data_IF_142884282053
#
_entry.id   IF_142884282053
#
_cell.length_a   1.000
_cell.length_b   1.000
_cell.length_c   1.000
_cell.angle_alpha   90.00
_cell.angle_beta   90.00
_cell.angle_gamma   90.00
#
_symmetry.space_group_name_H-M   'P 1'
#
loop_
_entity.id
_entity.type
_entity.pdbx_description
1 polymer ?
#
# COMPACT_ATOMS: atom_id res chain seq x y z
N UNK A 1 -2.14 11.96 9.62
CA UNK A 1 -0.88 11.38 9.58
C UNK A 1 -0.11 10.91 9.07
N UNK A 2 1.11 10.56 9.81
CA UNK A 2 2.37 10.94 9.39
C UNK A 2 3.04 9.95 8.60
N UNK A 3 3.58 9.97 7.45
CA UNK A 3 4.53 8.93 6.54
C UNK A 3 5.61 10.16 5.95
N UNK A 4 6.93 9.62 6.82
CA UNK A 4 7.74 10.33 7.00
C UNK A 4 9.18 9.21 6.43
N UNK A 5 10.09 9.74 6.16
CA UNK A 5 11.17 9.56 5.18
C UNK A 5 11.04 9.03 3.52
N UNK A 6 10.20 10.22 3.19
CA UNK A 6 9.71 9.82 1.70
C UNK A 6 10.67 9.93 0.82
N UNK A 7 11.72 11.02 1.64
CA UNK A 7 12.88 10.95 0.15
C UNK A 7 13.54 10.33 0.15
N UNK A 8 13.54 8.84 0.63
CA UNK A 8 14.19 7.59 0.27
C UNK A 8 13.16 6.40 -0.66
N UNK A 9 12.01 7.24 -1.33
CA UNK A 9 11.55 6.92 -2.62
C UNK A 9 11.84 7.80 -3.30
N UNK A 10 12.22 9.00 -3.30
CA UNK A 10 12.96 9.87 -4.60
C UNK A 10 14.41 9.11 -4.74
N UNK A 11 15.15 9.33 -4.00
CA UNK A 11 16.49 8.75 -4.04
C UNK A 11 16.40 7.29 -4.46
N UNK A 12 15.80 6.58 -4.68
CA UNK A 12 15.53 5.06 -5.09
C UNK A 12 14.87 5.22 -6.45
N UNK A 13 14.33 6.25 -6.67
CA UNK A 13 13.25 6.34 -8.04
C UNK A 13 14.43 6.69 -9.02
N UNK A 14 15.73 7.81 -8.53
CA UNK A 14 16.54 8.18 -9.18
C UNK A 14 17.86 7.28 -9.87
N UNK A 15 17.72 6.19 -8.74
CA UNK A 15 18.62 5.05 -9.38
C UNK A 15 17.93 3.84 -10.08
N UNK A 16 16.65 3.90 -9.52
CA UNK A 16 15.86 2.77 -10.13
C UNK A 16 14.14 3.54 -10.80
N UNK A 17 14.90 4.40 -12.19
CA UNK A 17 13.78 4.97 -12.72
C UNK A 17 12.23 3.94 -13.05
N UNK A 18 12.35 2.77 -13.83
CA UNK A 18 11.03 2.10 -13.69
C UNK A 18 10.40 1.74 -12.77
N UNK A 19 10.75 2.10 -11.46
CA UNK A 19 9.86 1.68 -10.28
C UNK A 19 9.11 3.28 -9.93
N UNK A 20 9.36 3.90 -10.57
CA UNK A 20 8.73 5.47 -10.65
C UNK A 20 7.17 5.25 -10.76
N UNK A 21 6.33 4.46 -11.39
CA UNK A 21 4.60 4.66 -11.82
C UNK A 21 4.54 4.05 -10.16
N UNK A 22 5.17 2.78 -10.05
CA UNK A 22 4.90 2.32 -8.68
C UNK A 22 5.19 2.28 -7.51
N UNK A 23 5.88 3.27 -7.18
CA UNK A 23 6.17 3.98 -6.18
C UNK A 23 5.55 5.19 -5.85
N UNK A 24 5.14 5.65 -6.78
CA UNK A 24 4.81 7.19 -6.45
C UNK A 24 3.05 6.54 -6.78
N UNK A 25 2.51 5.47 -7.00
CA UNK A 25 1.31 5.34 -7.03
C UNK A 25 0.98 4.83 -5.59
N UNK A 26 1.94 4.35 -4.67
CA UNK A 26 1.92 3.57 -3.84
C UNK A 26 1.76 4.61 -2.47
N UNK A 27 2.98 5.74 -2.91
CA UNK A 27 2.71 7.05 -1.74
C UNK A 27 1.81 7.26 -2.25
N UNK A 28 1.15 8.09 -3.37
CA UNK A 28 -0.21 8.50 -3.44
C UNK A 28 -1.51 7.76 -2.93
N UNK A 29 -1.66 6.48 -2.82
CA UNK A 29 -2.67 5.68 -2.39
C UNK A 29 -2.00 5.45 -0.67
N UNK A 30 -1.21 6.03 0.13
CA UNK A 30 -1.06 5.79 1.31
C UNK A 30 -2.04 6.97 2.03
N UNK A 31 -1.99 8.06 1.53
CA UNK A 31 -3.01 9.31 2.40
C UNK A 31 -4.39 8.34 2.86
N UNK A 32 -4.90 7.62 2.09
CA UNK A 32 -6.25 6.76 2.03
C UNK A 32 -6.30 5.51 2.52
N UNK A 33 -5.66 4.57 2.42
CA UNK A 33 -5.45 3.46 3.13
C UNK A 33 -4.87 3.40 4.35
N UNK A 34 -4.48 4.16 4.87
CA UNK A 34 -3.07 4.30 5.91
C UNK A 34 -3.75 4.48 7.17
N UNK A 35 -5.07 5.46 7.59
CA UNK A 35 -6.01 5.55 8.26
C UNK A 35 -6.48 3.75 9.26
N UNK A 36 -6.84 3.12 8.44
CA UNK A 36 -7.30 1.73 8.40
C UNK A 36 -6.45 1.16 9.29
N UNK A 37 -4.68 1.29 8.91
CA UNK A 37 -3.90 0.46 9.40
C UNK A 37 -3.33 0.83 10.97
N UNK A 38 -4.13 1.75 11.59
CA UNK A 38 -4.20 2.45 12.86
C UNK A 38 -5.24 2.02 13.57
N UNK A 39 -6.49 1.64 13.28
CA UNK A 39 -7.71 0.91 13.88
C UNK A 39 -7.19 -0.20 14.12
N UNK A 40 -7.49 -0.87 15.88
CA UNK A 40 -7.82 -2.47 16.04
C UNK A 40 -9.28 -2.83 15.48
N UNK A 41 -9.51 -4.31 15.92
CA UNK A 41 -11.02 -4.90 15.13
C UNK A 41 -12.03 -3.79 15.97
N UNK A 42 -11.59 -3.60 16.93
CA UNK A 42 -12.90 -2.43 17.62
C UNK A 42 -12.93 -0.95 16.76
N UNK A 43 -12.00 -0.37 16.19
CA UNK A 43 -11.63 0.70 15.30
C UNK A 43 -11.38 1.67 16.63
N UNK A 44 -10.76 0.98 17.74
CA UNK A 44 -9.68 1.68 18.47
C UNK A 44 -8.10 2.18 17.96
N UNK A 45 -7.63 2.88 18.50
CA UNK A 45 -6.20 2.92 17.86
C UNK A 45 -5.08 2.04 18.61
N UNK A 46 -4.52 1.32 17.81
CA UNK A 46 -3.89 0.15 18.49
C UNK A 46 -2.78 0.73 18.94
N UNK A 47 -2.39 0.28 20.60
CA UNK A 47 -0.69 0.30 20.69
C UNK A 47 0.11 -0.08 20.82
N UNK A 48 1.55 -0.10 20.92
CA UNK A 48 2.72 0.26 20.40
C UNK A 48 3.74 0.40 19.33
N UNK A 49 4.30 -0.03 18.62
CA UNK A 49 5.23 0.37 17.69
C UNK A 49 5.61 -1.17 16.89
N UNK A 50 6.18 -1.21 15.81
CA UNK A 50 6.38 -2.37 15.02
C UNK A 50 7.29 -2.09 13.48
N UNK A 51 7.68 -3.48 12.93
CA UNK A 51 8.16 -3.24 11.92
C UNK A 51 7.04 -3.94 10.75
N UNK A 52 7.10 -3.28 9.92
CA UNK A 52 6.29 -4.09 8.23
C UNK A 52 7.07 -4.02 7.40
N UNK A 53 6.67 -4.48 6.04
CA UNK A 53 7.17 -4.30 4.51
C UNK A 53 5.84 -4.28 3.85
N UNK A 54 5.76 -3.41 3.23
CA UNK A 54 5.24 -3.44 1.91
C UNK A 54 5.40 -3.99 0.49
N UNK A 55 4.83 -4.61 -1.05
CA UNK A 55 5.39 -4.57 -2.04
C UNK A 55 4.96 -3.98 -3.15
N UNK A 56 4.77 -2.77 -3.65
CA UNK A 56 4.33 -2.05 -4.10
C UNK A 56 4.69 -2.92 -5.77
N UNK A 57 3.29 -3.01 -6.29
CA UNK A 57 3.19 -3.63 -7.17
C UNK A 57 3.24 -5.09 -7.32
N UNK A 58 4.17 -5.69 -8.37
CA UNK A 58 4.20 -7.10 -8.51
C UNK A 58 5.10 -7.50 -7.14
N UNK A 59 5.36 -7.20 -6.79
CA UNK A 59 6.42 -7.70 -5.60
C UNK A 59 8.00 -7.51 -5.76
N UNK A 60 8.20 -6.68 -7.25
CA UNK A 60 9.76 -6.54 -7.28
C UNK A 60 10.38 -5.35 -6.77
N UNK A 61 10.00 -4.59 -5.65
CA UNK A 61 10.14 -3.77 -4.72
C UNK A 61 9.58 -3.95 -3.74
N UNK A 62 10.63 -4.21 -2.77
CA UNK A 62 9.99 -4.19 -0.65
C UNK A 62 10.43 -2.36 -0.30
N UNK A 63 9.36 -2.10 0.00
CA UNK A 63 9.49 -0.93 1.55
C UNK A 63 9.28 -1.10 2.59
N UNK A 64 10.58 -1.19 3.52
CA UNK A 64 10.21 -1.48 4.98
C UNK A 64 10.49 0.25 5.82
N UNK A 65 9.63 -0.39 6.85
CA UNK A 65 8.92 0.94 7.44
C UNK A 65 8.85 0.38 9.03
N UNK A 66 9.35 1.30 9.70
CA UNK A 66 9.25 1.34 11.08
C UNK A 66 7.36 2.07 11.32
N UNK A 67 6.37 1.35 12.27
CA UNK A 67 4.95 1.81 12.25
C UNK A 67 5.13 1.76 13.83
N UNK A 68 4.45 3.11 14.36
CA UNK A 68 4.24 3.80 15.34
C UNK A 68 2.83 3.97 15.71
N UNK A 69 2.22 3.22 16.30
CA UNK A 69 0.76 3.36 16.01
C UNK A 69 0.04 4.26 16.96
N UNK A 70 0.96 4.58 18.46
CA UNK A 70 0.81 5.63 19.12
C UNK A 70 0.88 6.58 18.51
N UNK A 71 1.56 7.08 17.71
CA UNK A 71 1.89 8.57 17.45
C UNK A 71 1.23 8.53 15.68
N UNK A 72 0.54 7.25 15.40
CA UNK A 72 0.19 7.52 14.08
C UNK A 72 1.12 8.06 13.15
N UNK A 73 1.89 7.23 13.18
CA UNK A 73 3.11 7.28 12.07
C UNK A 73 3.75 6.07 11.74
N UNK A 74 4.42 6.48 10.42
CA UNK A 74 4.89 5.33 9.40
C UNK A 74 6.51 5.58 8.84
N UNK A 75 7.31 5.58 9.40
CA UNK A 75 8.65 5.53 8.91
C UNK A 75 9.35 4.87 7.46
N UNK A 76 9.55 5.68 7.06
CA UNK A 76 10.39 4.32 5.68
C UNK A 76 12.19 4.38 5.91
N UNK A 77 12.49 3.00 6.04
CA UNK A 77 13.59 2.85 6.47
C UNK A 77 14.44 2.42 5.69
N UNK A 78 13.94 1.44 4.95
CA UNK A 78 14.75 1.11 3.33
C UNK A 78 13.82 0.50 2.29
N UNK A 79 14.33 0.72 0.93
CA UNK A 79 13.77 0.48 0.17
C UNK A 79 14.81 -0.20 -0.70
N UNK A 80 14.10 -1.89 -1.09
CA UNK A 80 15.16 -2.78 -1.66
C UNK A 80 14.45 -3.27 -3.13
N UNK A 81 15.32 -3.65 -4.12
CA UNK A 81 14.69 -4.86 -5.24
C UNK A 81 14.48 -6.10 -4.53
N UNK A 82 13.62 -6.89 -4.94
CA UNK A 82 13.72 -8.18 -4.49
C UNK A 82 14.56 -9.13 -4.70
N UNK A 83 15.50 -8.59 -5.71
CA UNK A 83 17.18 -9.37 -5.96
C UNK A 83 17.68 -8.75 -4.87
N UNK A 84 17.63 -7.62 -4.30
CA UNK A 84 18.74 -7.36 -3.17
C UNK A 84 18.36 -8.03 -2.10
N UNK A 85 16.94 -8.12 -1.70
CA UNK A 85 16.37 -8.86 -0.64
C UNK A 85 16.64 -10.37 -0.62
N UNK A 86 16.64 -11.04 -1.73
CA UNK A 86 16.98 -12.42 -2.27
C UNK A 86 18.90 -12.60 -1.88
N UNK A 87 19.55 -11.60 -2.37
CA UNK A 87 20.26 -11.47 -1.96
C UNK A 87 20.93 -11.52 -0.75
N UNK A 88 20.22 -10.55 0.19
CA UNK A 88 20.87 -10.75 1.67
C UNK A 88 20.67 -12.04 2.59
N UNK A 89 19.23 -12.89 1.71
CA UNK A 89 18.72 -13.90 2.77
C UNK A 89 19.83 -14.74 2.51
N UNK A 90 20.01 -14.83 0.95
CA UNK A 90 21.38 -16.21 0.98
C UNK A 90 22.34 -15.71 1.46
N UNK A 91 23.18 -14.65 1.86
CA UNK A 91 24.32 -14.37 2.38
C UNK A 91 23.91 -14.41 4.13
N UNK A 92 22.95 -13.95 4.49
CA UNK A 92 22.25 -14.76 5.81
C UNK A 92 22.86 -16.06 5.61
N UNK A 93 21.59 -16.75 4.67
CA UNK A 93 22.27 -18.59 5.04
C UNK A 93 23.44 -19.00 5.00
N UNK A 94 24.11 -18.72 4.26
CA UNK A 94 25.87 -18.57 3.71
C UNK A 94 26.70 -18.51 5.11
N UNK A 95 26.26 -17.60 5.53
CA UNK A 95 27.08 -17.02 6.67
C UNK A 95 26.05 -17.62 8.22
N UNK A 96 25.50 -18.14 8.47
CA UNK A 96 24.52 -19.03 9.56
C UNK A 96 24.40 -20.76 8.82
N UNK A 97 25.54 -21.29 8.42
CA UNK A 97 25.83 -22.40 7.82
C UNK A 97 26.10 -23.56 8.88
N UNK A 98 26.64 -22.85 10.08
CA UNK A 98 26.58 -23.75 11.68
C UNK A 98 25.11 -24.17 12.21
N UNK A 99 24.07 -23.40 11.44
CA UNK A 99 22.44 -23.78 12.48
C UNK A 99 22.06 -24.71 12.12
N UNK A 100 22.03 -25.83 12.39
CA UNK A 100 21.52 -27.21 12.10
C UNK A 100 19.76 -26.57 12.15
N UNK A 101 18.85 -25.97 10.87
CA UNK A 101 17.52 -26.60 10.98
C UNK A 101 16.93 -27.72 11.29
N UNK A 102 16.54 -27.94 12.05
CA UNK A 102 15.67 -29.07 12.25
C UNK A 102 14.58 -29.26 11.29
N UNK A 103 15.22 -29.42 10.39
CA UNK A 103 13.13 -29.56 8.84
C UNK A 103 12.92 -30.50 9.73
N UNK A 104 11.69 -30.68 10.37
CA UNK A 104 10.81 -31.76 10.88
C UNK A 104 10.04 -32.26 9.49
N UNK A 105 10.86 -33.35 8.99
CA UNK A 105 10.06 -33.46 7.43
C UNK A 105 8.35 -34.15 8.06
N UNK A 106 7.39 -33.45 8.20
CA UNK A 106 5.99 -34.15 8.53
C UNK A 106 5.54 -34.83 7.25
N UNK A 107 6.19 -36.03 7.31
CA UNK A 107 5.01 -36.94 6.58
C UNK A 107 3.84 -37.47 6.66
N UNK A 108 2.83 -36.39 5.88
CA UNK A 108 1.59 -36.37 5.93
C UNK A 108 1.08 -37.90 4.82
N UNK A 109 1.06 -39.04 5.76
CA UNK A 109 -0.10 -40.07 4.77
C UNK A 109 -0.84 -39.67 4.97
N UNK A 110 -1.48 -39.22 3.27
CA UNK A 110 -2.83 -38.84 2.77
C UNK A 110 -3.27 -40.51 3.04
N UNK A 111 -4.90 -40.53 3.88
CA UNK A 111 -5.18 -41.82 3.65
C UNK A 111 -6.31 -41.59 3.26
N UNK A 112 -6.63 -42.20 1.90
CA UNK A 112 -7.82 -41.64 1.30
C UNK A 112 -8.85 -41.73 1.80
N UNK A 113 -9.91 -40.95 1.45
CA UNK A 113 -11.39 -40.97 1.87
C UNK A 113 -11.72 -42.36 2.21
N UNK A 114 -12.57 -42.38 3.12
CA UNK A 114 -13.22 -43.99 3.13
C UNK A 114 -14.47 -43.64 2.25
N UNK A 115 -14.46 -44.94 1.18
CA UNK A 115 -15.57 -44.74 0.45
C UNK A 115 -16.76 -44.58 1.04
N UNK A 116 -17.60 -43.76 0.25
CA UNK A 116 -19.08 -43.07 1.01
C UNK A 116 -19.64 -44.45 0.32
N UNK A 117 -20.65 -44.68 1.93
CA UNK A 117 -21.97 -45.37 1.91
C UNK A 117 -22.79 -45.50 1.21
N UNK A 118 -23.44 -46.21 0.13
CA UNK A 118 -24.45 -46.05 -1.19
C UNK A 118 -25.42 -45.54 0.40
N UNK A 119 -25.66 -44.21 0.06
CA UNK A 119 -27.00 -43.83 0.64
C UNK A 119 -28.03 -44.38 -0.51
N UNK A 120 -29.00 -45.27 -0.17
CA UNK A 120 -29.67 -46.01 -1.39
C UNK A 120 -31.57 -45.51 -0.72
N UNK A 121 -31.40 -44.46 -0.17
CA UNK A 121 -32.93 -43.87 0.38
C UNK A 121 -32.32 -42.31 0.05
N UNK A 122 -32.26 -41.22 -1.01
CA UNK A 122 -33.10 -40.27 -1.10
C UNK A 122 -34.25 -40.37 -2.33
N UNK A 123 -35.51 -40.15 -1.44
CA UNK A 123 -36.87 -40.34 -2.16
C UNK A 123 -36.42 -38.87 -3.13
N UNK A 124 -37.53 -39.10 -4.55
CA UNK A 124 -37.85 -38.07 -5.24
C UNK A 124 -37.85 -36.65 -4.74
N UNK A 125 -37.02 -36.04 -5.24
CA UNK A 125 -36.57 -34.57 -5.22
C UNK A 125 -36.92 -34.01 -7.05
N UNK A 126 -38.11 -33.15 -7.25
CA UNK A 126 -38.53 -33.04 -8.33
C UNK A 126 -37.24 -31.81 -8.68
N UNK A 127 -36.42 -32.10 -9.85
CA UNK A 127 -35.48 -31.07 -10.68
C UNK A 127 -36.30 -29.73 -11.24
N UNK A 128 -36.19 -28.53 -9.61
CA UNK A 128 -36.56 -27.60 -10.83
C UNK A 128 -35.00 -26.65 -10.95
N UNK A 129 -34.87 -26.71 -12.21
CA UNK A 129 -33.91 -25.57 -12.91
C UNK A 129 -33.42 -24.41 -12.18
N UNK A 130 -32.76 -24.25 -11.27
CA UNK A 130 -32.22 -23.20 -10.85
C UNK A 130 -30.84 -23.35 -10.95
N UNK A 131 -30.12 -22.28 -11.80
CA UNK A 131 -28.99 -21.66 -11.73
C UNK A 131 -28.62 -21.30 -10.57
N UNK A 132 -27.61 -22.06 -9.90
CA UNK A 132 -26.97 -21.17 -8.85
C UNK A 132 -25.57 -20.42 -9.46
N UNK A 133 -26.19 -19.26 -9.53
CA UNK A 133 -25.14 -18.32 -9.65
C UNK A 133 -24.46 -18.38 -8.31
N UNK A 134 -22.98 -18.96 -8.03
CA UNK A 134 -22.15 -18.73 -7.60
C UNK A 134 -22.15 -17.52 -7.18
N UNK A 135 -22.28 -16.47 -6.42
CA UNK A 135 -22.47 -15.11 -5.91
C UNK A 135 -21.51 -15.24 -5.04
N UNK A 136 -20.40 -15.14 -4.60
CA UNK A 136 -19.03 -14.75 -4.30
C UNK A 136 -19.38 -13.51 -3.37
N UNK A 137 -20.17 -13.63 -2.14
CA UNK A 137 -20.05 -12.69 -1.24
C UNK A 137 -18.37 -12.21 -1.36
N UNK A 138 -18.00 -11.10 -1.74
CA UNK A 138 -17.28 -9.73 -1.81
C UNK A 138 -17.42 -8.80 -0.95
N UNK A 139 -17.55 -8.63 0.26
CA UNK A 139 -18.08 -7.69 0.59
C UNK A 139 -18.08 -6.25 0.13
N UNK A 140 -19.31 -5.65 0.00
CA UNK A 140 -19.55 -4.81 -0.66
C UNK A 140 -18.54 -3.60 -0.85
N UNK A 141 -17.73 -3.27 -1.14
CA UNK A 141 -16.80 -2.36 -0.89
C UNK A 141 -17.64 -0.78 -1.24
N UNK A 142 -17.99 -0.38 -0.50
CA UNK A 142 -18.85 0.89 -0.43
C UNK A 142 -17.67 1.61 -0.25
N UNK A 143 -17.20 2.26 -1.52
CA UNK A 143 -16.78 3.58 -1.58
C UNK A 143 -17.78 4.44 -1.69
N UNK A 144 -18.32 4.39 -0.24
CA UNK A 144 -18.92 5.65 -0.16
C UNK A 144 -17.92 6.67 0.27
N UNK A 145 -17.76 7.83 -0.57
CA UNK A 145 -16.39 8.72 0.15
C UNK A 145 -16.73 9.35 0.96
N UNK A 146 -17.69 9.13 1.99
CA UNK A 146 -17.74 9.13 3.47
C UNK A 146 -16.45 9.12 4.17
N UNK A 147 -14.99 9.23 4.18
CA UNK A 147 -14.02 9.47 4.35
C UNK A 147 -14.25 10.91 5.04
N UNK A 148 -14.69 11.25 5.83
CA UNK A 148 -14.51 12.61 6.08
C UNK A 148 -12.86 13.01 6.29
N UNK A 149 -12.49 13.69 5.89
CA UNK A 149 -11.22 13.93 5.95
C UNK A 149 -10.56 14.88 7.36
N UNK A 150 -12.10 14.56 8.68
CA UNK A 150 -12.31 15.54 9.20
C UNK A 150 -11.79 14.89 10.51
N UNK A 151 -10.96 14.07 10.80
CA UNK A 151 -10.18 13.87 12.18
C UNK A 151 -8.77 13.53 11.59
N UNK A 152 -8.13 14.57 11.25
CA UNK A 152 -6.84 14.80 10.96
C UNK A 152 -6.59 15.74 12.63
N UNK A 153 -6.49 14.96 13.72
CA UNK A 153 -6.10 15.66 14.81
C UNK A 153 -4.90 16.63 14.32
N UNK A 154 -5.82 17.87 14.38
CA UNK A 154 -4.96 19.05 13.87
C UNK A 154 -3.88 19.01 15.27
N UNK A 155 -2.79 18.54 14.99
CA UNK A 155 -1.58 18.47 15.96
C UNK A 155 -1.28 20.15 15.84
N UNK A 156 -1.00 20.47 17.19
CA UNK A 156 -1.17 22.12 17.63
C UNK A 156 -0.32 22.82 16.21
N UNK A 157 -1.31 23.71 15.74
CA UNK A 157 -0.40 24.45 14.59
C UNK A 157 0.21 25.49 15.05
N UNK A 158 0.97 25.71 16.16
CA UNK A 158 2.13 26.37 17.19
C UNK A 158 3.11 25.68 17.14
N UNK A 159 3.32 24.61 16.53
CA UNK A 159 4.60 23.98 16.65
C UNK A 159 5.54 25.00 16.02
N UNK A 160 5.89 25.80 16.46
CA UNK A 160 6.94 26.72 16.13
C UNK A 160 8.38 26.51 15.39
N UNK A 161 8.89 24.94 15.29
CA UNK A 161 9.47 24.46 15.10
C UNK A 161 9.48 24.02 13.19
N UNK A 162 10.05 25.14 12.01
CA UNK A 162 10.54 24.87 11.20
C UNK A 162 12.03 24.42 10.55
N UNK A 163 11.95 23.22 9.92
CA UNK A 163 12.81 23.22 8.80
C UNK A 163 12.81 23.82 7.85
N UNK A 164 14.42 24.02 7.59
CA UNK A 164 14.71 24.95 6.62
C UNK A 164 15.65 24.64 5.95
N UNK A 165 16.77 23.75 6.45
CA UNK A 165 17.89 23.38 5.46
C UNK A 165 17.65 21.83 5.29
N UNK A 166 18.22 21.43 4.42
CA UNK A 166 18.41 19.63 4.31
C UNK A 166 19.08 19.30 5.23
N UNK A 167 20.24 19.61 5.65
CA UNK A 167 20.54 18.89 7.26
C UNK A 167 19.94 19.14 8.77
N UNK A 168 19.17 19.98 8.75
CA UNK A 168 18.83 19.75 9.63
C UNK A 168 17.22 18.85 9.07
N UNK A 169 16.81 18.91 8.31
CA UNK A 169 16.13 18.16 8.12
C UNK A 169 16.49 16.44 8.26
N UNK A 170 17.87 16.21 7.75
CA UNK A 170 18.28 15.04 7.92
C UNK A 170 18.79 14.64 9.10
N UNK A 171 19.00 15.70 10.16
CA UNK A 171 19.21 15.50 11.75
C UNK A 171 18.05 15.17 12.52
N UNK A 172 16.78 15.88 11.49
CA UNK A 172 15.38 15.70 12.54
C UNK A 172 15.23 14.09 12.47
N UNK A 173 15.09 13.47 11.05
CA UNK A 173 15.02 12.54 10.42
C UNK A 173 15.53 11.11 11.09
N UNK A 174 17.10 11.70 11.60
CA UNK A 174 17.43 10.78 12.04
C UNK A 174 16.90 10.49 13.47
N UNK A 175 16.90 11.89 14.29
CA UNK A 175 16.52 11.80 15.70
C UNK A 175 15.36 11.06 15.59
N UNK A 176 13.94 11.33 14.75
CA UNK A 176 12.47 10.94 14.90
C UNK A 176 12.81 9.38 15.00
N UNK A 177 13.80 8.95 13.84
CA UNK A 177 13.96 7.53 13.45
C UNK A 177 14.58 7.01 14.98
N UNK A 178 15.67 7.44 15.83
CA UNK A 178 15.87 7.14 17.04
C UNK A 178 14.86 7.00 18.46
N UNK A 179 13.72 8.11 18.01
CA UNK A 179 12.63 8.30 18.57
C UNK A 179 11.77 7.04 18.76
N UNK A 180 11.58 6.96 17.40
CA UNK A 180 10.37 6.11 16.63
C UNK A 180 9.43 4.81 17.57
N UNK A 181 10.13 4.09 18.42
CA UNK A 181 9.53 3.26 19.53
C UNK A 181 9.24 3.97 20.83
N UNK A 182 9.29 4.97 20.85
CA UNK A 182 8.48 5.84 21.83
C UNK A 182 7.13 5.56 22.15
N UNK A 183 6.58 6.02 23.74
CA UNK A 183 5.38 5.58 23.92
C UNK A 183 4.92 7.40 24.89
N UNK A 184 3.09 6.87 24.65
CA UNK A 184 3.22 7.92 25.20
C UNK A 184 3.21 8.63 26.93
N UNK A 185 3.96 7.62 27.34
CA UNK A 185 4.56 7.48 28.85
C UNK A 185 5.51 7.65 28.77
N UNK A 186 6.67 8.09 27.99
CA UNK A 186 8.05 7.73 28.19
C UNK A 186 8.31 9.59 27.24
N UNK A 187 9.69 10.50 28.42
CA UNK A 187 9.79 11.28 28.11
C UNK A 187 10.23 11.95 26.54
N UNK A 188 10.89 10.72 26.21
CA UNK A 188 10.62 10.89 24.64
C UNK A 188 9.95 10.93 23.44
N UNK A 189 8.64 10.65 24.11
CA UNK A 189 7.52 10.53 22.84
C UNK A 189 6.73 12.03 22.39
N UNK A 190 6.93 13.15 23.47
CA UNK A 190 6.56 14.19 23.16
C UNK A 190 7.40 15.27 22.20
N UNK A 191 8.55 14.97 22.67
CA UNK A 191 9.95 14.99 21.45
C UNK A 191 9.38 14.17 19.99
N UNK A 192 9.28 12.99 19.97
CA UNK A 192 8.81 12.68 18.51
C UNK A 192 7.99 13.32 18.13
N UNK A 193 6.26 13.80 18.71
CA UNK A 193 5.09 14.17 18.04
C UNK A 193 5.48 15.10 17.94
N UNK A 194 6.93 16.10 18.21
CA UNK A 194 6.87 17.77 17.73
C UNK A 194 7.77 17.39 16.63
N UNK A 195 8.74 16.45 15.98
CA UNK A 195 9.15 16.25 15.29
C UNK A 195 8.64 15.86 13.55
N UNK A 196 7.62 15.10 14.12
CA UNK A 196 6.57 14.62 12.99
C UNK A 196 6.12 15.62 12.00
N UNK A 197 5.34 16.29 12.13
CA UNK A 197 4.75 17.66 11.80
C UNK A 197 5.42 18.43 10.74
N UNK A 198 7.05 18.63 11.69
CA UNK A 198 7.69 19.38 10.60
C UNK A 198 8.87 18.64 10.15
N UNK A 199 9.02 17.26 9.74
CA UNK A 199 9.92 16.48 8.93
C UNK A 199 8.41 16.49 7.88
N UNK A 200 7.36 16.31 7.88
CA UNK A 200 5.89 15.95 6.69
C UNK A 200 5.65 17.24 6.43
N UNK A 201 6.21 18.32 6.39
CA UNK A 201 6.12 19.47 5.87
C UNK A 201 7.53 19.80 5.15
N UNK A 202 8.39 19.76 5.69
CA UNK A 202 9.30 20.25 5.09
C UNK A 202 9.36 18.93 3.50
N UNK A 203 9.03 17.89 3.64
CA UNK A 203 9.14 16.57 2.64
C UNK A 203 8.16 17.04 1.74
N UNK A 204 7.00 17.24 2.03
CA UNK A 204 5.68 18.35 1.21
C UNK A 204 5.82 19.18 0.03
N UNK A 205 6.96 20.01 0.79
CA UNK A 205 7.42 21.84 0.54
C UNK A 205 8.50 21.24 -0.48
N UNK A 206 10.15 20.75 -0.38
CA UNK A 206 11.08 20.72 -0.18
C UNK A 206 11.30 19.38 -1.17
N UNK A 207 10.79 18.42 -1.15
CA UNK A 207 11.03 17.32 -2.06
C UNK A 207 10.08 17.50 -3.46
N UNK A 208 10.67 16.97 -4.31
CA UNK A 208 10.67 16.78 -5.78
C UNK A 208 11.22 15.73 -6.03
N UNK A 209 9.57 15.01 -6.50
CA UNK A 209 8.88 14.08 -7.00
C UNK A 209 8.98 14.08 -8.70
N UNK A 210 9.59 12.58 -9.58
CA UNK A 210 9.01 13.07 -11.09
C UNK A 210 7.80 12.65 -10.95
N UNK A 211 6.89 13.27 -12.24
CA UNK A 211 5.68 13.52 -12.64
C UNK A 211 5.61 11.72 -13.01
N UNK A 212 4.03 11.40 -13.09
CA UNK A 212 3.45 10.36 -13.63
C UNK A 212 2.07 10.68 -14.73
N UNK A 213 1.67 10.31 -15.27
CA UNK A 213 0.30 10.50 -16.13
C UNK A 213 -0.47 9.79 -15.34
N UNK A 214 -2.21 9.53 -15.51
CA UNK A 214 -3.10 8.60 -15.14
C UNK A 214 -3.06 7.41 -15.95
N UNK A 215 -2.74 7.44 -17.33
CA UNK A 215 -3.01 6.27 -17.93
C UNK A 215 -1.43 5.52 -17.79
N UNK A 216 -0.33 6.21 -17.25
CA UNK A 216 0.77 5.05 -16.33
C UNK A 216 0.54 4.28 -15.74
N UNK A 217 -0.70 5.13 -14.57
CA UNK A 217 -0.80 4.12 -13.73
C UNK A 217 -1.82 3.09 -13.77
N UNK A 218 -2.49 3.53 -14.90
CA UNK A 218 -3.90 2.64 -15.29
C UNK A 218 -3.18 1.61 -16.17
N UNK A 219 -2.47 1.46 -16.78
CA UNK A 219 -1.67 0.99 -17.35
C UNK A 219 -0.28 -0.29 -16.71
N UNK A 220 0.09 0.34 -15.42
CA UNK A 220 0.74 -0.10 -14.88
C UNK A 220 -0.34 -1.41 -13.78
N UNK A 221 -1.21 -0.92 -13.69
CA UNK A 221 -2.32 -1.57 -12.87
C UNK A 221 -2.43 -3.41 -13.42
N UNK A 222 -2.78 -2.47 -15.05
CA UNK A 222 -3.44 -3.36 -15.87
C UNK A 222 -2.44 -4.83 -15.89
N UNK A 223 -1.25 -3.74 -16.33
CA UNK A 223 -0.10 -5.11 -16.76
C UNK A 223 0.42 -6.16 -14.83
N UNK A 224 0.05 -5.60 -14.00
CA UNK A 224 0.26 -6.14 -12.69
C UNK A 224 -0.67 -7.11 -12.22
N UNK A 225 -2.51 -6.99 -12.65
CA UNK A 225 -3.20 -7.61 -12.79
C UNK A 225 -3.44 -8.74 -13.85
N UNK A 226 -2.22 -9.14 -14.98
CA UNK A 226 -2.10 -9.29 -16.53
C UNK A 226 -4.24 -9.23 -16.97
N UNK A 227 -3.99 -8.08 -16.68
CA UNK A 227 -5.36 -8.19 -17.80
C UNK A 227 -5.26 -8.01 -18.99
N UNK A 228 -5.78 -8.43 -20.34
CA UNK A 228 -5.83 -8.55 -21.63
C UNK A 228 -6.23 -7.09 -21.88
N UNK A 229 -5.89 -6.58 -23.32
CA UNK A 229 -6.51 -5.29 -23.32
C UNK A 229 -7.94 -5.43 -23.57
N UNK A 230 -8.81 -6.56 -24.72
CA UNK A 230 -9.57 -7.01 -24.96
C UNK A 230 -10.98 -6.30 -23.37
N UNK A 231 -10.21 -7.04 -22.21
CA UNK A 231 -10.89 -6.76 -20.74
C UNK A 231 -10.76 -5.03 -20.61
N UNK A 232 -9.83 -4.33 -20.86
CA UNK A 232 -9.96 -2.98 -20.87
C UNK A 232 -10.46 -2.19 -21.88
N UNK A 233 -10.78 -2.86 -22.55
CA UNK A 233 -11.79 -2.06 -23.85
C UNK A 233 -12.83 -1.81 -23.33
N UNK A 234 -13.21 -3.67 -22.99
CA UNK A 234 -15.17 -3.79 -22.56
C UNK A 234 -14.84 -2.78 -20.99
N UNK A 235 -14.10 -2.34 -19.97
CA UNK A 235 -14.28 -1.44 -19.00
C UNK A 235 -14.73 0.18 -19.43
N UNK A 236 -13.94 0.35 -19.99
CA UNK A 236 -13.97 1.55 -20.80
C UNK A 236 -15.25 1.98 -21.83
N UNK A 237 -15.74 0.91 -22.18
CA UNK A 237 -16.60 1.57 -23.13
C UNK A 237 -16.37 0.93 -24.62
N UNK A 238 -15.68 0.33 -25.26
CA UNK A 238 -14.77 0.06 -26.69
C UNK A 238 -14.24 0.79 -26.66
N UNK A 239 -13.69 0.34 -27.79
CA UNK A 239 -12.26 0.56 -28.35
C UNK A 239 -11.68 2.01 -28.73
N UNK A 240 -12.81 3.01 -28.95
CA UNK A 240 -12.49 4.06 -29.01
C UNK A 240 -12.18 5.06 -28.00
N UNK A 241 -12.77 4.62 -26.32
CA UNK A 241 -12.54 5.30 -25.65
C UNK A 241 -10.87 5.07 -24.60
N UNK A 242 -10.60 3.15 -25.00
CA UNK A 242 -9.86 2.82 -24.88
C UNK A 242 -8.32 3.37 -25.50
N UNK A 243 -8.65 4.05 -26.71
CA UNK A 243 -7.48 4.62 -27.73
C UNK A 243 -7.46 6.10 -26.99
N UNK A 244 -8.70 6.43 -26.94
CA UNK A 244 -8.94 8.33 -25.97
C UNK A 244 -7.58 8.01 -24.64
N UNK A 245 -8.31 6.88 -23.99
CA UNK A 245 -7.19 6.54 -22.53
C UNK A 245 -5.69 6.09 -22.89
N UNK A 246 -5.27 5.60 -23.81
CA UNK A 246 -3.62 5.00 -24.28
C UNK A 246 -3.18 6.62 -24.91
N UNK A 247 -3.93 7.12 -25.14
CA UNK A 247 -3.36 9.07 -25.72
C UNK A 247 -3.65 9.59 -24.27
N UNK A 248 -4.14 9.23 -23.28
CA UNK A 248 -3.74 9.90 -21.98
C UNK A 248 -5.26 11.20 -21.92
N UNK A 249 -6.04 10.63 -22.95
CA UNK A 249 -7.37 11.77 -22.71
C UNK A 249 -8.19 11.29 -21.40
N UNK A 250 -9.11 12.08 -20.35
CA UNK A 250 -9.53 11.48 -19.23
C UNK A 250 -10.74 10.99 -20.07
N UNK A 251 -11.40 10.59 -19.43
CA UNK A 251 -12.93 9.31 -19.87
C UNK A 251 -13.52 10.43 -18.58
N UNK A 252 -15.05 10.35 -19.32
CA UNK A 252 -16.49 10.47 -18.49
C UNK A 252 -15.94 9.60 -16.63
N UNK A 253 -16.08 10.61 -15.90
CA UNK A 253 -16.14 10.06 -14.43
C UNK A 253 -16.98 8.94 -14.16
N UNK A 254 -17.86 8.35 -14.62
CA UNK A 254 -18.39 7.39 -14.24
C UNK A 254 -17.59 6.20 -14.72
N UNK A 255 -17.32 6.47 -15.87
CA UNK A 255 -15.93 5.80 -16.57
C UNK A 255 -14.77 5.35 -15.71
N UNK A 256 -14.42 6.36 -15.24
CA UNK A 256 -13.34 6.41 -14.45
C UNK A 256 -13.43 5.86 -13.52
N UNK A 257 -14.79 5.72 -12.83
CA UNK A 257 -15.00 5.31 -11.43
C UNK A 257 -15.13 3.77 -10.99
N UNK A 258 -15.48 3.31 -12.19
CA UNK A 258 -15.16 1.85 -12.66
C UNK A 258 -14.12 1.71 -12.90
N UNK A 259 -13.41 2.06 -13.39
CA UNK A 259 -12.13 1.88 -13.71
C UNK A 259 -11.37 1.74 -12.56
N UNK A 260 -11.16 2.40 -11.75
CA UNK A 260 -10.81 2.85 -10.08
C UNK A 260 -10.66 1.67 -9.56
N UNK A 261 -11.59 1.70 -9.66
CA UNK A 261 -12.65 0.40 -8.70
C UNK A 261 -11.99 -1.12 -9.13
N UNK A 262 -12.14 -0.78 -10.41
CA UNK A 262 -11.72 -2.46 -11.02
C UNK A 262 -10.59 -2.72 -11.09
N UNK A 263 -9.53 -1.66 -10.74
CA UNK A 263 -7.81 -1.38 -10.44
C UNK A 263 -7.66 -1.82 -9.47
N UNK A 264 -8.36 -1.89 -8.46
CA UNK A 264 -8.00 -1.32 -6.98
C UNK A 264 -7.27 0.55 -6.67
N UNK A 265 -7.60 1.20 -7.62
CA UNK A 265 -6.80 2.70 -7.46
C UNK A 265 -7.27 3.27 -5.72
N UNK A 266 -6.52 3.38 -4.94
CA UNK A 266 -7.04 3.94 -3.58
C UNK A 266 -6.70 5.59 -3.44
N UNK A 267 -7.47 6.54 -4.60
CA UNK A 267 -7.32 7.86 -4.55
C UNK A 267 -8.44 8.31 -5.33
N UNK A 268 -8.44 9.14 -5.10
CA UNK A 268 -9.75 9.74 -5.46
C UNK A 268 -9.33 10.98 -6.97
N UNK A 269 -10.23 10.69 -8.15
CA UNK A 269 -9.74 11.23 -9.22
C UNK A 269 -9.40 12.77 -9.24
N UNK A 270 -9.42 13.71 -8.48
CA UNK A 270 -9.17 15.07 -8.22
C UNK A 270 -7.83 14.82 -7.35
N UNK A 271 -7.28 14.37 -6.58
CA UNK A 271 -6.14 13.55 -6.05
C UNK A 271 -4.91 14.42 -7.38
N UNK A 272 -4.70 15.40 -7.71
CA UNK A 272 -3.62 16.01 -8.68
C UNK A 272 -2.32 15.95 -7.93
N UNK A 273 -1.53 15.37 -6.95
CA UNK A 273 -0.63 15.07 -6.85
C UNK A 273 0.75 13.83 -7.50
N UNK A 274 1.39 14.43 -7.95
CA UNK A 274 2.55 13.72 -8.91
C UNK A 274 2.04 13.66 -10.03
N UNK A 275 0.93 14.11 -10.45
CA UNK A 275 0.51 14.21 -11.96
C UNK A 275 1.08 15.20 -12.72
N UNK A 276 1.30 15.67 -13.52
CA UNK A 276 1.64 16.68 -14.61
C UNK A 276 0.72 17.59 -14.42
N UNK A 277 0.87 19.26 -13.84
CA UNK A 277 -0.21 20.20 -14.33
C UNK A 277 -0.49 20.51 -15.54
N UNK A 278 -1.81 19.94 -16.68
CA UNK A 278 -2.03 20.29 -17.67
C UNK A 278 -2.55 21.38 -18.00
#
# INVERSE_FOLDING_TARGET
MNLIATGKIADFIHTHPESRVTLLTWLKESDYWMDRMFANHDGHTAAGFGNGSAQPGTGEIVVNYHINFSAKAVCINDIKTQEEVMQEIKAHQENHSGSTSHVKVVTVTLTPPPPLEDYDHLDEFEATEDTVSVSWPMPAYNYRQDLKQDDRSELNPDATFTLSTEAEYLTALARANSLFNSQPKEWSYPELMSLLPSIERYEKEQLRFPTMSLQEVIMQRTSMFDLPQDYLSMLVGGKDNLDDLLNGKVLPIDTMEILFRTLMLRFPLNDQRFFAQS
#
